data_IF_184042133754
#
_entry.id   IF_184042133754
#
_cell.length_a   1.000
_cell.length_b   1.000
_cell.length_c   1.000
_cell.angle_alpha   90.00
_cell.angle_beta   90.00
_cell.angle_gamma   90.00
#
_symmetry.space_group_name_H-M   'P 1'
#
loop_
_entity.id
_entity.type
_entity.pdbx_description
1 polymer ?
#
# COMPACT_ATOMS: atom_id res chain seq x y z
N UNK A 1 -68.52 -76.48 -35.28
CA UNK A 1 -69.90 -76.23 -36.36
C UNK A 1 -70.37 -74.66 -36.05
N UNK A 2 -69.80 -73.59 -37.12
CA UNK A 2 -70.61 -72.40 -36.98
C UNK A 2 -71.40 -72.59 -38.30
N UNK A 3 -73.08 -72.13 -38.18
CA UNK A 3 -73.91 -72.13 -39.10
C UNK A 3 -73.79 -70.72 -39.25
N UNK A 4 -74.06 -69.45 -40.66
CA UNK A 4 -74.26 -68.27 -41.23
C UNK A 4 -75.93 -68.73 -41.60
N UNK A 5 -76.48 -68.09 -41.11
CA UNK A 5 -78.05 -67.82 -41.89
C UNK A 5 -77.66 -66.27 -42.84
N UNK A 6 -78.10 -66.34 -43.73
CA UNK A 6 -77.90 -65.14 -44.95
C UNK A 6 -79.36 -64.46 -44.41
N UNK A 7 -79.10 -62.81 -43.71
CA UNK A 7 -80.17 -62.17 -43.61
C UNK A 7 -81.31 -61.96 -44.65
N UNK A 8 -80.62 -61.89 -45.74
CA UNK A 8 -81.23 -61.35 -46.97
C UNK A 8 -82.63 -63.20 -47.82
N UNK A 9 -82.15 -63.63 -47.22
CA UNK A 9 -83.79 -64.77 -47.84
C UNK A 9 -83.66 -66.10 -46.72
N UNK A 10 -82.96 -66.02 -45.30
CA UNK A 10 -83.11 -66.97 -44.31
C UNK A 10 -82.38 -68.34 -44.57
N UNK A 11 -81.90 -68.62 -45.57
CA UNK A 11 -80.88 -69.74 -45.75
C UNK A 11 -80.10 -70.13 -44.79
N UNK A 12 -79.87 -71.12 -44.14
CA UNK A 12 -78.83 -71.52 -43.37
C UNK A 12 -77.92 -72.19 -43.95
N UNK A 13 -76.53 -71.89 -44.15
CA UNK A 13 -75.61 -72.42 -44.69
C UNK A 13 -74.49 -72.92 -43.27
N UNK A 14 -74.00 -74.18 -43.85
CA UNK A 14 -73.54 -74.76 -42.90
C UNK A 14 -71.76 -74.72 -43.22
N UNK A 15 -71.03 -73.84 -42.59
CA UNK A 15 -69.41 -74.00 -42.98
C UNK A 15 -68.80 -75.44 -43.17
N UNK A 16 -68.32 -75.72 -43.84
CA UNK A 16 -67.60 -77.17 -44.06
C UNK A 16 -66.56 -76.77 -43.65
N UNK A 17 -66.21 -77.28 -42.20
CA UNK A 17 -64.61 -76.60 -41.79
C UNK A 17 -63.40 -77.57 -42.27
N UNK A 18 -63.49 -78.67 -42.73
CA UNK A 18 -62.86 -79.55 -43.25
C UNK A 18 -62.39 -78.74 -44.81
N UNK A 19 -62.90 -78.06 -45.67
CA UNK A 19 -62.71 -77.33 -46.79
C UNK A 19 -61.89 -76.47 -46.49
N UNK A 20 -62.52 -75.18 -45.79
CA UNK A 20 -62.37 -74.17 -45.34
C UNK A 20 -60.61 -74.36 -44.66
N UNK A 21 -60.36 -75.79 -44.10
CA UNK A 21 -58.81 -75.83 -43.28
C UNK A 21 -57.79 -76.42 -44.19
N UNK A 22 -58.93 -76.59 -45.74
CA UNK A 22 -57.56 -77.11 -46.46
C UNK A 22 -57.36 -75.77 -47.56
N UNK A 23 -58.49 -75.06 -47.88
CA UNK A 23 -57.64 -73.42 -48.30
C UNK A 23 -57.08 -73.03 -47.47
N UNK A 24 -57.40 -72.70 -45.83
CA UNK A 24 -56.03 -72.42 -45.27
C UNK A 24 -54.96 -72.97 -45.30
N UNK A 25 -54.58 -74.26 -45.20
CA UNK A 25 -53.33 -75.40 -45.42
C UNK A 25 -52.76 -74.86 -46.84
N UNK A 26 -53.46 -74.82 -48.17
CA UNK A 26 -52.78 -73.95 -49.32
C UNK A 26 -52.14 -72.85 -49.25
N UNK A 27 -52.90 -71.84 -47.84
CA UNK A 27 -52.33 -69.93 -48.07
C UNK A 27 -51.00 -70.50 -47.06
N UNK A 28 -51.22 -71.44 -45.97
CA UNK A 28 -50.36 -71.26 -45.13
C UNK A 28 -49.01 -72.95 -45.21
N UNK A 29 -48.41 -72.56 -46.39
CA UNK A 29 -47.88 -73.48 -46.59
C UNK A 29 -46.09 -73.25 -45.87
N UNK A 30 -45.25 -74.42 -45.54
CA UNK A 30 -44.28 -74.33 -44.99
C UNK A 30 -42.74 -72.91 -45.46
N UNK A 31 -43.19 -72.60 -47.08
CA UNK A 31 -42.70 -71.97 -47.81
C UNK A 31 -42.69 -70.63 -47.44
N UNK A 32 -44.21 -70.35 -47.42
CA UNK A 32 -44.72 -68.75 -46.94
C UNK A 32 -44.34 -68.77 -45.55
N UNK A 33 -44.42 -69.70 -44.25
CA UNK A 33 -43.99 -69.37 -43.14
C UNK A 33 -42.11 -69.23 -43.57
N UNK A 34 -41.15 -70.06 -44.18
CA UNK A 34 -40.33 -69.45 -44.75
C UNK A 34 -39.98 -68.50 -44.74
N UNK A 35 -40.73 -67.80 -45.74
CA UNK A 35 -40.44 -66.32 -46.66
C UNK A 35 -40.99 -65.06 -45.33
N UNK A 36 -41.82 -65.48 -44.51
CA UNK A 36 -42.09 -64.58 -43.53
C UNK A 36 -40.84 -64.21 -42.58
N UNK A 37 -40.78 -65.78 -42.03
CA UNK A 37 -39.27 -65.56 -40.98
C UNK A 37 -38.11 -64.70 -41.81
N UNK A 38 -37.66 -65.11 -42.83
CA UNK A 38 -36.74 -64.84 -43.82
C UNK A 38 -36.83 -62.89 -44.09
N UNK A 39 -38.11 -62.75 -43.96
CA UNK A 39 -38.48 -61.37 -44.42
C UNK A 39 -37.95 -60.45 -42.44
N UNK A 40 -38.45 -60.93 -41.94
CA UNK A 40 -38.76 -60.80 -40.39
C UNK A 40 -37.24 -60.53 -40.12
N UNK A 41 -36.34 -61.53 -39.78
CA UNK A 41 -35.21 -61.44 -39.92
C UNK A 41 -34.33 -60.58 -40.54
N UNK A 42 -34.20 -60.18 -42.47
CA UNK A 42 -33.89 -59.21 -42.99
C UNK A 42 -34.40 -57.60 -42.37
N UNK A 43 -36.08 -57.62 -41.56
CA UNK A 43 -35.99 -56.40 -41.37
C UNK A 43 -35.73 -56.31 -39.75
N UNK A 44 -34.95 -56.73 -39.14
CA UNK A 44 -34.99 -57.12 -37.81
C UNK A 44 -32.80 -56.45 -38.13
N UNK A 45 -32.03 -57.20 -39.07
CA UNK A 45 -30.84 -56.74 -39.40
C UNK A 45 -30.74 -54.96 -39.76
N UNK A 46 -31.77 -55.00 -40.73
CA UNK A 46 -31.76 -53.71 -40.90
C UNK A 46 -31.66 -52.76 -39.79
N UNK A 47 -32.89 -53.00 -39.35
CA UNK A 47 -33.07 -52.17 -37.98
C UNK A 47 -31.74 -51.79 -37.07
N UNK A 48 -31.47 -53.03 -36.49
CA UNK A 48 -30.08 -53.09 -36.03
C UNK A 48 -28.94 -52.08 -36.52
N UNK A 49 -28.70 -52.69 -37.79
CA UNK A 49 -27.99 -51.45 -38.91
C UNK A 49 -28.11 -49.76 -38.73
N UNK A 50 -29.26 -49.64 -39.06
CA UNK A 50 -29.93 -48.39 -38.64
C UNK A 50 -29.70 -47.62 -37.34
N UNK A 51 -29.95 -48.53 -36.68
CA UNK A 51 -29.54 -48.01 -35.03
C UNK A 51 -28.15 -48.08 -34.44
N UNK A 52 -27.52 -49.22 -35.00
CA UNK A 52 -25.90 -48.37 -35.11
C UNK A 52 -25.61 -47.52 -35.73
N UNK A 53 -25.80 -47.39 -37.00
CA UNK A 53 -25.69 -46.14 -37.88
C UNK A 53 -25.81 -45.15 -37.14
N UNK A 54 -27.18 -44.85 -36.66
CA UNK A 54 -27.46 -43.70 -35.65
C UNK A 54 -26.63 -43.54 -34.60
N UNK A 55 -26.54 -44.30 -34.23
CA UNK A 55 -25.21 -44.08 -32.69
C UNK A 55 -24.01 -43.66 -33.21
N UNK A 56 -23.64 -44.55 -34.16
CA UNK A 56 -21.92 -44.03 -34.67
C UNK A 56 -22.43 -42.30 -35.05
N UNK A 57 -23.68 -41.99 -35.62
CA UNK A 57 -23.15 -40.45 -36.14
C UNK A 57 -23.24 -39.70 -34.63
N UNK A 58 -24.30 -39.92 -33.87
CA UNK A 58 -24.14 -39.32 -32.85
C UNK A 58 -22.58 -39.01 -31.82
N UNK A 59 -22.20 -40.41 -31.91
CA UNK A 59 -20.96 -40.26 -30.99
C UNK A 59 -20.29 -39.89 -31.72
N UNK A 60 -19.85 -39.74 -33.50
CA UNK A 60 -18.87 -39.12 -34.29
C UNK A 60 -19.39 -37.39 -33.48
N UNK A 61 -20.73 -36.76 -34.10
CA UNK A 61 -21.07 -35.81 -33.41
C UNK A 61 -20.61 -35.01 -32.13
N UNK A 62 -20.33 -35.91 -31.01
CA UNK A 62 -20.53 -35.51 -29.64
C UNK A 62 -18.74 -35.68 -29.56
N UNK A 63 -18.32 -36.14 -30.47
CA UNK A 63 -16.67 -36.35 -29.97
C UNK A 63 -16.03 -35.02 -30.97
N UNK A 64 -17.22 -34.53 -32.03
CA UNK A 64 -16.19 -33.55 -32.61
C UNK A 64 -16.62 -32.30 -31.79
N UNK A 65 -17.85 -31.81 -30.90
CA UNK A 65 -18.85 -31.38 -30.05
C UNK A 65 -17.50 -31.13 -28.74
N UNK A 66 -16.99 -32.41 -28.33
CA UNK A 66 -15.71 -32.59 -27.30
C UNK A 66 -14.53 -31.58 -27.77
N UNK A 67 -13.94 -32.11 -29.00
CA UNK A 67 -12.94 -31.65 -29.70
C UNK A 67 -12.82 -30.05 -30.05
N UNK A 68 -13.95 -29.75 -30.61
CA UNK A 68 -13.94 -28.17 -30.07
C UNK A 68 -14.36 -27.57 -28.90
N UNK A 69 -14.76 -28.07 -28.09
CA UNK A 69 -15.12 -27.21 -26.68
C UNK A 69 -13.66 -27.56 -26.25
N UNK A 70 -12.90 -28.75 -25.75
CA UNK A 70 -11.52 -28.58 -25.67
C UNK A 70 -10.45 -27.62 -26.16
N UNK A 71 -11.04 -27.36 -27.49
CA UNK A 71 -9.87 -26.50 -28.33
C UNK A 71 -10.28 -25.04 -27.52
N UNK A 72 -11.21 -24.26 -27.27
CA UNK A 72 -12.09 -22.92 -26.72
C UNK A 72 -11.40 -23.27 -25.60
N UNK A 73 -11.09 -24.12 -24.59
CA UNK A 73 -11.18 -24.50 -22.90
C UNK A 73 -9.33 -23.78 -23.02
N UNK A 74 -9.01 -24.47 -23.81
CA UNK A 74 -7.53 -23.91 -23.94
C UNK A 74 -6.92 -22.47 -24.12
N UNK A 75 -7.79 -22.52 -25.60
CA UNK A 75 -7.34 -21.05 -25.60
C UNK A 75 -7.89 -20.01 -24.82
N UNK A 76 -8.70 -20.62 -24.08
CA UNK A 76 -9.38 -19.34 -22.98
C UNK A 76 -8.27 -19.76 -21.74
N UNK A 77 -7.88 -20.67 -21.40
CA UNK A 77 -6.90 -20.77 -20.48
C UNK A 77 -5.96 -20.06 -20.86
N UNK A 78 -5.17 -20.33 -22.01
CA UNK A 78 -3.93 -19.00 -22.68
C UNK A 78 -4.24 -18.18 -22.70
N UNK A 79 -5.48 -17.43 -22.94
CA UNK A 79 -5.59 -15.87 -22.90
C UNK A 79 -5.61 -15.14 -21.56
N UNK A 80 -6.58 -16.49 -20.45
CA UNK A 80 -6.60 -16.06 -18.62
C UNK A 80 -4.91 -15.98 -18.49
N UNK A 81 -4.26 -16.94 -18.87
CA UNK A 81 -2.45 -16.80 -18.15
C UNK A 81 -1.47 -15.97 -18.51
N UNK A 82 -2.09 -15.48 -19.86
CA UNK A 82 -1.27 -14.21 -20.64
C UNK A 82 -1.68 -12.64 -20.01
N UNK A 83 -3.15 -12.60 -19.67
CA UNK A 83 -3.56 -11.34 -19.16
C UNK A 83 -3.39 -11.45 -17.29
N UNK A 84 -3.60 -12.76 -17.05
CA UNK A 84 -2.95 -12.36 -15.69
C UNK A 84 -1.24 -12.50 -15.60
N UNK A 85 -0.58 -13.02 -16.21
CA UNK A 85 0.68 -12.26 -16.61
C UNK A 85 0.84 -10.84 -16.50
N UNK A 86 0.13 -10.49 -17.65
CA UNK A 86 0.37 -8.89 -18.18
C UNK A 86 0.05 -8.25 -16.56
N UNK A 87 -1.08 -8.20 -16.10
CA UNK A 87 -1.49 -7.74 -14.96
C UNK A 87 -1.08 -7.65 -13.53
N UNK A 88 0.04 -8.90 -13.16
CA UNK A 88 1.22 -9.18 -12.35
C UNK A 88 2.06 -8.31 -12.63
N UNK A 89 3.05 -8.14 -14.38
CA UNK A 89 3.98 -7.39 -14.42
C UNK A 89 3.42 -6.11 -14.56
N UNK A 90 2.32 -5.40 -14.74
CA UNK A 90 1.74 -3.87 -14.75
C UNK A 90 1.77 -3.64 -13.05
N UNK A 91 1.48 -4.33 -11.76
CA UNK A 91 1.36 -4.27 -10.61
C UNK A 91 3.00 -4.06 -10.61
N UNK A 92 3.86 -5.15 -10.49
CA UNK A 92 5.03 -5.12 -10.28
C UNK A 92 5.99 -3.96 -10.79
N UNK A 93 5.46 -3.11 -11.92
CA UNK A 93 6.10 -2.28 -12.71
C UNK A 93 5.40 -0.93 -11.40
N UNK A 94 4.30 -0.90 -11.09
CA UNK A 94 3.85 0.05 -10.01
C UNK A 94 4.36 -0.23 -8.97
N UNK A 95 4.65 -1.60 -8.02
CA UNK A 95 5.13 -1.21 -6.97
C UNK A 95 6.88 -0.71 -6.68
N UNK A 96 7.26 -0.89 -8.16
CA UNK A 96 8.38 -0.74 -8.00
C UNK A 96 8.69 1.10 -8.23
N UNK A 97 7.91 1.49 -8.72
CA UNK A 97 7.80 2.79 -9.11
C UNK A 97 7.41 3.85 -7.69
N UNK A 98 6.53 3.24 -7.07
CA UNK A 98 5.79 3.55 -5.69
C UNK A 98 7.03 3.48 -4.73
N UNK A 99 8.04 2.46 -4.67
CA UNK A 99 9.25 1.79 -4.13
C UNK A 99 10.32 3.22 -4.27
N UNK A 100 10.51 3.31 -5.40
CA UNK A 100 11.37 4.50 -5.59
C UNK A 100 10.94 6.00 -5.37
N UNK A 101 9.60 6.39 -5.44
CA UNK A 101 8.83 7.43 -5.14
C UNK A 101 9.01 7.62 -3.88
N UNK A 102 8.88 6.43 -2.53
CA UNK A 102 8.96 6.73 -0.95
C UNK A 102 10.25 6.74 -0.67
N UNK A 103 11.52 5.75 -1.47
CA UNK A 103 12.99 5.92 -1.04
C UNK A 103 13.42 7.61 -1.27
N UNK A 104 13.19 8.19 -2.53
CA UNK A 104 13.42 9.54 -2.99
C UNK A 104 12.66 10.60 -2.01
N UNK A 105 11.36 10.68 -1.04
CA UNK A 105 10.97 11.40 -0.67
C UNK A 105 11.45 11.20 0.66
N UNK A 106 11.77 9.72 0.98
CA UNK A 106 12.52 9.65 2.21
C UNK A 106 14.09 10.48 1.98
N UNK A 107 14.66 10.40 1.31
CA UNK A 107 16.10 10.71 1.14
C UNK A 107 15.94 12.29 1.08
N UNK A 108 15.01 13.09 0.58
CA UNK A 108 14.58 14.53 -0.01
C UNK A 108 14.16 15.03 1.97
N UNK A 109 13.16 14.60 2.31
CA UNK A 109 12.88 14.47 3.82
C UNK A 109 14.17 14.51 4.44
N UNK A 110 15.28 13.30 5.16
CA UNK A 110 16.64 13.89 5.28
C UNK A 110 17.15 14.79 4.87
N UNK A 111 17.63 15.08 3.31
CA UNK A 111 18.36 15.94 3.20
C UNK A 111 17.49 17.48 3.79
N UNK A 112 16.25 17.93 3.70
CA UNK A 112 15.81 18.76 4.50
C UNK A 112 15.70 18.78 6.02
N UNK A 113 16.16 17.87 6.78
CA UNK A 113 15.71 18.10 7.93
C UNK A 113 17.91 17.95 8.33
N UNK A 114 18.59 17.75 7.34
CA UNK A 114 19.62 18.13 8.03
C UNK A 114 20.13 19.42 7.61
N UNK A 115 19.78 19.95 6.52
CA UNK A 115 19.76 21.49 6.09
C UNK A 115 19.43 22.09 7.47
N UNK A 116 17.92 21.84 7.89
CA UNK A 116 17.63 22.96 8.93
C UNK A 116 18.43 22.82 10.13
N UNK A 117 18.65 21.43 9.98
CA UNK A 117 19.47 21.29 11.30
C UNK A 117 20.78 22.14 11.57
N UNK A 118 21.33 22.06 10.01
CA UNK A 118 22.83 22.42 10.27
C UNK A 118 22.87 24.31 9.93
N UNK A 119 21.87 24.73 9.98
CA UNK A 119 20.69 26.19 9.71
C UNK A 119 20.75 26.61 11.51
N UNK A 120 20.08 26.13 11.76
CA UNK A 120 19.86 25.94 13.32
C UNK A 120 21.12 25.67 13.93
N UNK A 121 22.37 24.93 14.10
CA UNK A 121 23.58 25.11 14.44
C UNK A 121 24.24 26.13 14.74
N UNK A 122 23.95 26.92 13.03
CA UNK A 122 25.06 28.21 13.00
C UNK A 122 24.24 29.22 13.74
N UNK A 123 22.96 29.31 13.79
CA UNK A 123 22.49 30.32 14.31
C UNK A 123 22.62 30.42 16.06
N UNK A 124 22.45 28.85 16.44
CA UNK A 124 22.96 28.66 17.90
C UNK A 124 24.19 28.96 17.76
N UNK A 125 25.39 28.45 17.02
CA UNK A 125 26.81 28.99 17.76
C UNK A 125 26.69 30.53 17.20
N UNK A 126 26.43 31.62 16.03
CA UNK A 126 26.28 32.89 16.17
C UNK A 126 25.36 33.36 17.26
N UNK A 127 24.37 32.99 17.81
CA UNK A 127 23.38 34.04 18.82
C UNK A 127 24.74 33.67 20.63
N UNK A 128 25.33 32.24 20.25
CA UNK A 128 25.77 32.47 21.26
C UNK A 128 27.70 33.43 21.25
N UNK A 129 27.60 33.08 20.37
CA UNK A 129 29.03 34.09 20.06
C UNK A 129 28.54 35.59 20.32
N UNK A 130 27.54 36.21 20.10
CA UNK A 130 27.31 37.58 20.18
C UNK A 130 26.79 37.63 21.84
N UNK A 131 26.42 36.44 22.72
CA UNK A 131 26.31 36.53 23.64
C UNK A 131 27.95 36.49 25.09
N UNK A 132 28.50 35.79 24.32
CA UNK A 132 29.93 36.26 24.88
C UNK A 132 30.62 37.25 25.20
N UNK A 133 30.60 37.92 23.46
CA UNK A 133 30.87 39.19 23.10
C UNK A 133 30.07 40.27 23.76
N UNK A 134 29.15 40.68 24.04
CA UNK A 134 28.05 41.33 24.82
C UNK A 134 28.74 41.20 26.22
N UNK A 135 28.81 39.93 26.93
CA UNK A 135 28.69 39.57 27.91
C UNK A 135 30.20 40.23 28.67
N UNK A 136 31.72 39.53 27.88
CA UNK A 136 32.83 40.20 28.14
C UNK A 136 32.97 41.90 27.83
N UNK A 137 31.84 42.68 26.72
CA UNK A 137 32.12 43.85 26.58
C UNK A 137 31.29 44.95 27.90
N UNK A 138 30.62 44.42 28.08
CA UNK A 138 30.09 44.57 29.80
C UNK A 138 30.59 44.32 31.21
N UNK A 139 31.83 42.91 30.97
CA UNK A 139 32.25 43.06 32.25
C UNK A 139 33.58 43.64 31.96
N UNK A 140 34.42 44.46 30.90
CA UNK A 140 34.92 45.42 30.57
C UNK A 140 34.54 46.61 31.07
N UNK A 141 33.14 46.84 30.52
CA UNK A 141 32.92 48.45 30.90
C UNK A 141 32.49 48.60 32.57
N UNK A 142 32.11 47.40 33.18
CA UNK A 142 32.04 47.31 34.81
C UNK A 142 33.38 47.42 35.17
N UNK A 143 34.21 46.86 34.79
CA UNK A 143 36.12 46.86 35.45
C UNK A 143 36.62 48.26 35.22
N UNK A 144 36.11 48.90 34.31
CA UNK A 144 36.63 50.47 33.38
C UNK A 144 35.83 51.00 34.38
N UNK A 145 34.56 51.05 34.86
CA UNK A 145 34.20 52.08 35.87
C UNK A 145 34.30 51.75 36.98
N UNK A 146 34.77 50.97 38.02
CA UNK A 146 35.22 50.55 39.01
C UNK A 146 36.13 51.04 39.09
N UNK A 147 37.40 50.75 38.07
CA UNK A 147 38.54 51.59 37.94
C UNK A 147 38.96 53.38 37.78
N UNK A 148 37.98 53.90 37.31
CA UNK A 148 37.34 54.98 37.36
C UNK A 148 37.09 55.88 38.84
N UNK A 149 36.18 54.64 39.50
CA UNK A 149 35.61 55.11 40.75
C UNK A 149 36.57 54.74 41.67
N UNK A 150 37.83 54.17 41.60
CA UNK A 150 38.57 53.41 42.65
C UNK A 150 39.98 54.63 42.69
N UNK A 151 40.30 55.03 41.37
CA UNK A 151 41.42 56.34 40.68
C UNK A 151 40.55 57.67 41.31
N UNK A 152 39.11 58.14 41.25
CA UNK A 152 38.74 59.00 42.13
C UNK A 152 38.48 59.10 43.68
N UNK A 153 37.97 57.62 43.81
CA UNK A 153 38.56 57.67 45.75
C UNK A 153 39.81 57.76 46.53
N UNK A 154 40.97 57.43 45.23
CA UNK A 154 42.42 57.39 45.47
C UNK A 154 42.86 58.75 45.65
N UNK A 155 42.09 59.77 44.25
CA UNK A 155 42.15 61.25 44.07
C UNK A 155 41.72 62.20 45.45
N UNK A 156 40.49 61.97 45.85
CA UNK A 156 39.84 62.09 47.02
C UNK A 156 40.54 62.23 48.35
N UNK A 157 40.69 60.86 48.88
CA UNK A 157 41.81 60.42 49.82
C UNK A 157 42.97 61.31 49.80
N UNK A 158 43.78 61.14 48.82
CA UNK A 158 45.20 62.33 49.02
C UNK A 158 44.89 63.81 48.82
N UNK A 159 43.48 64.13 48.27
CA UNK A 159 43.24 65.60 48.75
C UNK A 159 42.86 65.80 50.27
N UNK A 160 42.10 64.91 50.43
CA UNK A 160 41.62 64.89 52.24
C UNK A 160 42.96 64.67 52.94
N UNK A 161 43.71 63.88 52.92
CA UNK A 161 44.99 63.89 53.09
C UNK A 161 46.19 65.17 53.39
N UNK A 162 46.08 65.76 52.07
CA UNK A 162 47.04 67.12 51.92
C UNK A 162 46.46 67.92 52.54
N UNK A 163 44.96 68.12 52.48
CA UNK A 163 44.39 69.07 53.43
C UNK A 163 44.60 68.83 54.98
N UNK A 164 44.21 67.72 55.54
CA UNK A 164 44.75 67.38 56.76
C UNK A 164 46.31 67.94 57.00
N UNK A 165 47.29 67.43 56.50
CA UNK A 165 48.62 67.95 56.69
C UNK A 165 48.93 69.25 56.51
N UNK A 166 48.09 70.18 55.81
CA UNK A 166 48.54 71.57 55.41
C UNK A 166 47.65 72.51 57.06
N UNK A 167 46.58 71.68 56.98
CA UNK A 167 45.92 72.12 58.05
C UNK A 167 46.30 71.91 59.77
N UNK A 168 47.14 70.73 59.91
CA UNK A 168 48.42 70.56 60.94
C UNK A 168 49.71 71.26 60.83
N UNK A 169 50.32 71.43 59.41
CA UNK A 169 51.12 72.44 59.98
C UNK A 169 50.70 74.05 60.02
N UNK A 170 49.36 74.74 59.75
CA UNK A 170 48.88 75.91 59.55
C UNK A 170 48.77 75.97 61.15
N UNK A 171 48.09 74.86 61.84
CA UNK A 171 48.13 74.62 63.32
C UNK A 171 49.45 74.91 63.94
N UNK A 172 50.33 74.44 63.60
CA UNK A 172 51.84 74.25 64.08
C UNK A 172 52.52 75.68 63.94
N UNK A 173 52.09 76.36 62.83
CA UNK A 173 52.94 77.50 62.62
C UNK A 173 51.98 78.42 63.73
N UNK A 174 50.71 78.73 63.58
CA UNK A 174 50.20 79.66 64.52
C UNK A 174 50.43 79.07 65.79
N UNK A 175 50.75 77.88 66.38
CA UNK A 175 51.35 77.55 68.17
C UNK A 175 52.61 78.53 68.11
N UNK A 176 53.23 78.12 67.14
CA UNK A 176 54.25 78.85 67.15
C UNK A 176 54.57 80.40 67.25
N UNK A 177 53.63 80.95 66.34
CA UNK A 177 53.55 82.48 66.59
C UNK A 177 53.11 83.00 67.65
N UNK A 178 52.05 82.10 67.95
CA UNK A 178 51.32 82.90 69.61
C UNK A 178 52.40 82.20 70.95
N UNK A 179 53.49 81.26 70.66
CA UNK A 179 54.38 80.66 71.53
C UNK A 179 55.88 82.26 71.16
N UNK A 180 55.76 82.35 70.59
CA UNK A 180 56.43 83.81 70.30
C UNK A 180 56.17 85.36 70.77
N UNK A 181 54.82 85.19 70.62
CA UNK A 181 53.81 86.19 71.07
C UNK A 181 54.08 86.56 72.44
N UNK A 182 54.01 84.93 73.28
CA UNK A 182 53.81 84.80 74.47
C UNK A 182 54.97 85.00 75.86
N UNK A 183 56.27 84.39 74.74
CA UNK A 183 57.85 85.05 74.98
C UNK A 183 57.83 86.56 75.06
N UNK A 184 57.71 87.23 73.68
CA UNK A 184 58.11 88.42 73.59
C UNK A 184 57.57 89.18 75.01
N UNK A 185 55.85 88.88 74.99
CA UNK A 185 55.14 89.56 76.22
C UNK A 185 55.69 89.48 77.54
N UNK A 186 56.50 87.93 77.54
CA UNK A 186 57.36 87.71 79.28
C UNK A 186 58.29 88.70 79.60
N UNK A 187 59.03 88.92 77.89
CA UNK A 187 60.42 89.91 78.04
C UNK A 187 60.19 91.41 78.00
N UNK A 188 58.83 92.05 78.09
CA UNK A 188 58.63 93.09 78.22
C UNK A 188 57.70 93.40 79.60
N UNK A 189 57.89 92.39 80.61
CA UNK A 189 57.42 91.89 81.83
C UNK A 189 58.85 92.00 83.39
#
# INVERSE_FOLDING_TARGET
MNSIKCPHCGTVFTINETEYSQLLAQVRSQEFDKEIHDRLEKEKALLEEKSKNDLQTQVSAKDKEIAELNTQLEQAKQALALENQRQLSEKEQEIAALKAQLDNVASVKDLELKQSLSEKDKEVADLKAQLENVTSVKDLELTQALNEKEQEIAALKAQLDNVASVKDLELKQSLSEKDKEVADLKAQL
#
